data_IF_833381905114
#
_entry.id   IF_833381905114
#
_cell.length_a   1.000
_cell.length_b   1.000
_cell.length_c   1.000
_cell.angle_alpha   90.00
_cell.angle_beta   90.00
_cell.angle_gamma   90.00
#
_symmetry.space_group_name_H-M   'P 1'
#
loop_
_entity.id
_entity.type
_entity.pdbx_description
1 polymer ?
#
# COMPACT_ATOMS: atom_id res chain seq x y z
N UNK A 1 -1.49 -21.63 13.81
CA UNK A 1 -1.76 -23.27 12.88
C UNK A 1 -0.28 -23.79 13.85
N UNK A 2 -0.45 -25.39 13.52
CA UNK A 2 -0.10 -26.11 13.94
C UNK A 2 -0.42 -27.28 13.66
N UNK A 3 0.53 -28.38 13.41
CA UNK A 3 1.08 -29.76 12.68
C UNK A 3 -0.10 -30.71 14.40
N UNK A 4 0.56 -29.96 15.22
CA UNK A 4 0.04 -30.99 16.56
C UNK A 4 -0.27 -29.88 17.67
N UNK A 5 -1.99 -29.91 17.75
CA UNK A 5 -2.20 -28.82 18.75
C UNK A 5 -2.06 -28.61 20.03
N UNK A 6 -2.15 -29.75 20.64
CA UNK A 6 -1.83 -30.24 21.96
C UNK A 6 -0.01 -29.72 22.19
N UNK A 7 0.76 -29.80 21.77
CA UNK A 7 1.92 -29.54 21.96
C UNK A 7 1.89 -27.87 21.79
N UNK A 8 1.43 -27.27 21.12
CA UNK A 8 1.16 -26.35 20.69
C UNK A 8 0.50 -25.38 21.91
N UNK A 9 -0.32 -25.68 22.00
CA UNK A 9 -1.19 -24.77 23.47
C UNK A 9 -0.35 -24.94 24.46
N UNK A 10 -0.05 -26.12 24.83
CA UNK A 10 1.08 -26.67 25.64
C UNK A 10 2.14 -25.83 26.20
N UNK A 11 3.12 -25.84 25.15
CA UNK A 11 4.39 -24.32 24.82
C UNK A 11 3.56 -22.80 25.23
N UNK A 12 2.35 -22.53 25.09
CA UNK A 12 1.87 -21.59 25.65
C UNK A 12 1.63 -21.15 27.43
N UNK A 13 1.10 -22.51 27.51
CA UNK A 13 0.61 -22.23 29.46
C UNK A 13 1.23 -23.28 30.41
N UNK A 14 2.78 -23.80 29.81
CA UNK A 14 3.53 -24.70 30.44
C UNK A 14 4.03 -23.77 31.69
N UNK A 15 4.51 -23.90 32.41
CA UNK A 15 4.55 -23.38 34.24
C UNK A 15 6.77 -23.02 33.17
N UNK A 16 6.81 -22.25 33.81
CA UNK A 16 8.68 -22.08 33.54
C UNK A 16 9.22 -22.19 31.74
N UNK A 17 8.72 -22.01 31.20
CA UNK A 17 8.70 -21.30 30.02
C UNK A 17 9.08 -19.75 29.68
N UNK A 18 10.18 -19.74 29.46
CA UNK A 18 10.78 -18.00 29.05
C UNK A 18 9.84 -17.96 28.00
N UNK A 19 8.90 -16.49 27.74
CA UNK A 19 8.02 -16.10 27.02
C UNK A 19 8.80 -14.68 26.28
N UNK A 20 8.74 -14.02 25.01
CA UNK A 20 8.65 -12.89 25.14
C UNK A 20 7.73 -12.14 25.65
N UNK A 21 7.96 -10.52 26.08
CA UNK A 21 7.32 -9.69 26.47
C UNK A 21 5.63 -9.54 25.87
N UNK A 22 5.60 -9.93 24.62
CA UNK A 22 4.09 -9.92 23.91
C UNK A 22 4.06 -11.02 23.77
N UNK A 23 4.29 -12.32 23.75
CA UNK A 23 3.69 -13.75 24.29
C UNK A 23 3.31 -13.80 25.73
N UNK A 24 4.04 -13.25 26.54
CA UNK A 24 3.69 -13.12 27.80
C UNK A 24 2.24 -11.86 28.47
N UNK A 25 2.12 -10.86 27.66
CA UNK A 25 1.02 -10.35 27.97
C UNK A 25 0.03 -11.03 26.62
N UNK A 26 -0.11 -11.34 26.09
CA UNK A 26 -0.70 -11.90 25.09
C UNK A 26 -1.71 -13.12 25.82
N UNK A 27 -0.70 -13.97 26.73
CA UNK A 27 -0.90 -15.20 27.55
C UNK A 27 -2.09 -14.51 28.85
N UNK A 28 -1.31 -13.50 29.68
CA UNK A 28 -2.13 -12.77 30.86
C UNK A 28 -3.62 -12.61 30.33
N UNK A 29 -4.40 -12.44 29.16
CA UNK A 29 -5.19 -11.71 28.78
C UNK A 29 -6.16 -13.00 27.95
N UNK A 30 -5.68 -13.98 28.24
CA UNK A 30 -6.12 -15.25 27.95
C UNK A 30 -6.77 -15.91 28.34
N UNK A 31 -8.20 -15.91 28.22
CA UNK A 31 -9.53 -16.66 29.31
C UNK A 31 -9.87 -17.88 28.81
N UNK A 32 -9.37 -17.74 27.47
CA UNK A 32 -10.21 -19.31 26.69
C UNK A 32 -9.03 -19.60 25.47
N UNK A 33 -9.20 -20.48 24.84
CA UNK A 33 -9.26 -20.98 23.16
C UNK A 33 -10.74 -21.99 22.69
N UNK A 34 -10.07 -21.38 21.64
CA UNK A 34 -10.77 -22.49 20.80
C UNK A 34 -9.83 -23.31 19.37
N UNK A 35 -10.31 -24.24 19.50
CA UNK A 35 -9.73 -25.02 18.39
C UNK A 35 -10.55 -25.52 17.23
N UNK A 36 -9.87 -25.09 16.15
CA UNK A 36 -10.39 -25.62 14.64
C UNK A 36 -9.67 -26.58 13.92
N UNK A 37 -10.06 -28.00 13.81
CA UNK A 37 -9.33 -28.74 12.63
C UNK A 37 -9.34 -29.16 11.63
N UNK A 38 -8.21 -29.09 10.54
CA UNK A 38 -8.61 -28.55 9.15
C UNK A 38 -8.11 -29.75 8.87
N UNK A 39 -8.03 -30.14 7.38
CA UNK A 39 -7.82 -31.45 6.70
C UNK A 39 -6.24 -31.67 6.15
N UNK A 40 -6.37 -30.07 5.70
CA UNK A 40 -5.00 -30.01 5.44
C UNK A 40 -4.08 -28.73 5.89
N UNK A 41 -2.66 -28.99 5.34
CA UNK A 41 -2.21 -27.50 6.48
C UNK A 41 -2.27 -26.32 4.91
N UNK A 42 -2.59 -26.50 4.04
CA UNK A 42 -2.97 -25.29 3.06
C UNK A 42 -4.20 -24.51 3.62
N UNK A 43 -5.35 -25.23 3.91
CA UNK A 43 -6.84 -25.01 4.53
C UNK A 43 -6.49 -24.01 5.94
N UNK A 44 -5.55 -25.27 6.84
CA UNK A 44 -5.19 -24.22 8.01
C UNK A 44 -4.64 -23.06 7.87
N UNK A 45 -4.01 -22.68 6.93
CA UNK A 45 -3.15 -21.39 6.09
C UNK A 45 -3.98 -20.56 5.87
N UNK A 46 -5.12 -20.99 4.82
CA UNK A 46 -6.06 -19.88 4.63
C UNK A 46 -6.93 -19.58 5.74
N UNK A 47 -7.20 -20.56 6.58
CA UNK A 47 -8.41 -20.12 7.77
C UNK A 47 -7.66 -18.96 8.47
N UNK A 48 -6.12 -19.69 9.13
CA UNK A 48 -5.75 -17.99 9.67
C UNK A 48 -5.24 -16.91 9.34
N UNK A 49 -4.66 -16.78 7.66
CA UNK A 49 -5.55 -15.48 7.15
C UNK A 49 -6.86 -15.04 7.62
N UNK A 50 -7.87 -15.44 6.99
CA UNK A 50 -9.72 -14.94 7.10
C UNK A 50 -9.67 -14.25 8.62
N UNK A 51 -9.02 -15.47 9.71
CA UNK A 51 -9.37 -15.22 11.45
C UNK A 51 -8.56 -13.89 11.30
N UNK A 52 -7.45 -13.63 10.82
CA UNK A 52 -6.71 -12.50 11.39
C UNK A 52 -7.30 -11.46 10.53
N UNK A 53 -7.62 -11.42 9.25
CA UNK A 53 -8.61 -10.60 8.80
C UNK A 53 -9.97 -9.60 9.60
N UNK A 54 -10.53 -10.83 9.78
CA UNK A 54 -11.72 -10.36 10.31
C UNK A 54 -11.73 -10.58 11.83
N UNK A 55 -10.50 -10.76 12.44
CA UNK A 55 -10.22 -10.17 13.87
C UNK A 55 -9.19 -9.17 14.28
N UNK A 56 -8.91 -8.68 13.25
CA UNK A 56 -7.42 -7.99 13.20
C UNK A 56 -6.85 -8.00 14.92
N UNK A 57 -6.53 -9.28 15.21
CA UNK A 57 -5.93 -9.47 16.96
C UNK A 57 -4.55 -8.77 17.29
N UNK A 58 -4.65 -8.47 18.21
CA UNK A 58 -3.89 -7.30 18.94
C UNK A 58 -2.36 -7.61 19.01
N UNK A 59 -2.02 -8.86 19.17
CA UNK A 59 -1.27 -9.62 19.26
C UNK A 59 -0.18 -10.11 18.04
N UNK A 60 -0.66 -10.14 17.13
CA UNK A 60 -0.47 -10.59 15.89
C UNK A 60 0.11 -9.27 14.73
N UNK A 61 1.42 -9.83 14.19
CA UNK A 61 2.14 -8.84 13.28
C UNK A 61 1.88 -8.93 11.92
N UNK A 62 2.64 -10.39 12.17
CA UNK A 62 2.33 -11.05 10.43
C UNK A 62 0.98 -11.11 10.17
N UNK A 63 0.78 -11.01 8.91
CA UNK A 63 -0.68 -11.15 8.20
C UNK A 63 -1.59 -9.88 8.51
N UNK A 64 -1.27 -8.66 9.59
CA UNK A 64 -2.50 -7.87 9.83
C UNK A 64 -1.91 -6.97 8.57
N UNK A 65 -0.32 -7.00 8.00
CA UNK A 65 -0.41 -6.40 6.99
C UNK A 65 -1.64 -6.37 5.96
N UNK A 66 -1.90 -5.80 5.73
CA UNK A 66 -2.73 -6.16 3.93
C UNK A 66 -1.46 -5.86 3.46
N UNK A 67 -0.69 -7.29 3.27
CA UNK A 67 -0.35 -7.01 1.58
C UNK A 67 -1.39 -6.93 0.74
N UNK A 68 -2.00 -5.80 0.63
CA UNK A 68 -3.07 -5.87 -0.57
C UNK A 68 -2.14 -5.27 -1.30
N UNK A 69 -3.21 -5.70 -2.47
CA UNK A 69 -2.87 -5.10 -3.53
C UNK A 69 -2.54 -3.99 -3.69
N UNK A 70 -1.33 -3.38 -4.56
CA UNK A 70 -1.49 -2.09 -4.60
C UNK A 70 -1.98 -1.90 -6.16
N UNK A 71 -1.83 -0.35 -6.36
CA UNK A 71 -2.70 0.13 -7.29
C UNK A 71 -1.94 1.04 -7.94
N UNK A 72 -2.19 1.52 -9.44
CA UNK A 72 -1.97 3.00 -9.69
C UNK A 72 -2.97 4.07 -9.67
N UNK A 73 -2.97 5.03 -8.77
CA UNK A 73 -4.07 5.87 -8.51
C UNK A 73 -3.65 6.90 -9.44
N UNK A 74 -4.77 7.07 -10.22
CA UNK A 74 -4.89 8.53 -10.90
C UNK A 74 -6.02 9.55 -10.86
N UNK A 75 -6.02 10.73 -10.38
CA UNK A 75 -6.51 11.80 -9.98
C UNK A 75 -7.56 11.91 -11.08
N UNK A 76 -8.66 12.67 -10.79
CA UNK A 76 -9.31 12.97 -12.00
C UNK A 76 -9.38 14.39 -11.67
N UNK A 77 -9.96 15.11 -12.84
CA UNK A 77 -10.07 16.48 -13.06
C UNK A 77 -8.74 17.08 -14.78
N UNK A 78 -8.79 18.67 -15.14
CA UNK A 78 -8.05 18.78 -15.85
C UNK A 78 -6.53 18.42 -15.45
N UNK A 79 -5.87 18.72 -14.57
CA UNK A 79 -4.53 18.34 -14.27
C UNK A 79 -4.27 17.35 -13.55
N UNK A 80 -4.91 15.85 -13.95
CA UNK A 80 -4.67 14.39 -13.31
C UNK A 80 -3.20 13.89 -13.18
N UNK A 81 -3.01 13.42 -11.58
CA UNK A 81 -1.88 12.85 -10.93
C UNK A 81 -1.90 11.25 -11.02
N UNK A 82 -0.80 10.75 -11.25
CA UNK A 82 -0.41 9.59 -11.06
C UNK A 82 0.58 9.38 -9.68
N UNK A 83 -0.16 8.36 -9.18
CA UNK A 83 0.64 7.62 -7.86
C UNK A 83 0.20 6.32 -7.61
N UNK A 84 1.93 6.05 -6.84
CA UNK A 84 0.88 4.54 -6.58
C UNK A 84 0.14 4.29 -4.85
N UNK A 85 -0.45 3.44 -4.85
CA UNK A 85 -1.22 3.80 -4.10
C UNK A 85 -1.53 2.19 -3.11
N UNK A 86 -1.58 2.21 -1.74
CA UNK A 86 -1.52 0.65 -1.07
C UNK A 86 -3.10 -0.02 -0.94
N UNK A 87 -4.19 0.72 -1.39
CA UNK A 87 -5.25 0.43 -1.42
C UNK A 87 -6.48 1.36 -2.16
N UNK A 88 -7.49 1.13 -2.54
CA UNK A 88 -8.50 1.86 -2.80
C UNK A 88 -9.15 3.03 -1.72
N UNK A 89 -9.04 4.26 -2.22
CA UNK A 89 -9.89 4.98 -1.36
C UNK A 89 -11.01 5.20 -1.94
N UNK A 90 -11.99 5.66 -0.74
CA UNK A 90 -13.05 6.00 -1.17
C UNK A 90 -13.55 7.59 -1.90
N UNK A 91 -12.50 7.63 -3.14
CA UNK A 91 -12.27 9.15 -3.86
C UNK A 91 -12.89 9.08 -5.27
N UNK A 92 -12.78 10.02 -5.68
CA UNK A 92 -13.12 10.45 -7.21
C UNK A 92 -11.89 10.02 -8.24
N UNK A 93 -10.84 8.96 -7.73
CA UNK A 93 -9.92 9.13 -8.51
C UNK A 93 -9.85 7.52 -9.35
N UNK A 94 -9.51 6.71 -10.43
CA UNK A 94 -9.15 5.68 -11.09
C UNK A 94 -8.46 5.13 -10.61
N UNK A 95 -8.41 3.95 -10.66
CA UNK A 95 -7.54 2.62 -9.81
C UNK A 95 -7.17 1.31 -10.46
N UNK A 96 -5.93 1.80 -11.32
CA UNK A 96 -5.17 0.76 -12.09
C UNK A 96 -4.70 -0.64 -11.68
N UNK A 97 -4.84 -2.05 -11.96
CA UNK A 97 -4.51 -3.61 -11.04
C UNK A 97 -5.89 -3.96 -10.51
N UNK A 98 -5.69 -4.59 -9.90
CA UNK A 98 -4.56 -5.35 -8.78
C UNK A 98 -3.04 -5.18 -8.73
N UNK A 99 -2.33 -4.94 -8.07
CA UNK A 99 -0.58 -5.60 -8.63
C UNK A 99 -0.15 -6.31 -7.11
N UNK A 100 0.33 -7.08 -7.08
CA UNK A 100 1.12 -8.32 -6.40
C UNK A 100 2.16 -6.82 -5.37
N UNK A 101 2.88 -6.68 -5.90
CA UNK A 101 4.10 -5.97 -5.91
C UNK A 101 4.15 -4.48 -5.39
N UNK A 102 3.91 -4.24 -4.09
CA UNK A 102 3.83 -2.37 -3.94
C UNK A 102 5.68 -1.91 -4.28
N UNK A 103 6.55 -2.55 -4.29
CA UNK A 103 7.66 -1.92 -4.90
C UNK A 103 7.76 -1.77 -6.50
N UNK A 104 7.14 -2.48 -7.20
CA UNK A 104 7.41 -2.95 -8.51
C UNK A 104 5.84 -1.57 -8.80
N UNK A 105 5.06 -1.76 -8.46
CA UNK A 105 4.17 -0.63 -8.66
C UNK A 105 4.69 1.34 -8.76
N UNK A 106 5.10 1.33 -7.28
CA UNK A 106 5.97 3.08 -7.46
C UNK A 106 7.33 2.53 -8.08
N UNK A 107 8.01 1.84 -8.71
CA UNK A 107 9.16 1.91 -8.99
C UNK A 107 8.52 2.67 -10.68
N UNK A 108 7.36 1.37 -11.43
CA UNK A 108 6.82 1.59 -12.19
C UNK A 108 6.37 3.55 -12.99
N UNK A 109 5.49 3.52 -11.64
CA UNK A 109 5.05 5.17 -11.28
C UNK A 109 6.33 6.16 -11.55
N UNK A 110 6.99 5.68 -11.15
CA UNK A 110 8.28 6.72 -10.76
C UNK A 110 9.00 6.99 -12.10
N UNK A 111 9.22 5.72 -12.86
CA UNK A 111 9.70 5.65 -14.21
C UNK A 111 9.26 6.74 -15.04
N UNK A 112 7.98 6.26 -15.10
CA UNK A 112 6.68 6.80 -16.01
C UNK A 112 6.93 8.68 -15.89
N UNK A 113 6.47 8.55 -14.32
CA UNK A 113 6.92 10.30 -13.92
C UNK A 113 7.82 10.91 -14.71
N UNK A 114 9.44 10.16 -14.56
CA UNK A 114 10.18 10.25 -14.97
C UNK A 114 10.40 11.01 -16.56
N UNK A 115 10.31 9.90 -17.40
CA UNK A 115 9.87 9.68 -18.85
C UNK A 115 9.09 10.98 -19.19
N UNK A 116 8.31 11.48 -18.48
CA UNK A 116 7.23 11.84 -19.39
C UNK A 116 7.24 13.38 -18.14
N UNK A 117 8.43 13.81 -17.80
CA UNK A 117 8.44 14.84 -16.64
C UNK A 117 7.12 15.22 -15.85
N UNK A 118 5.95 14.03 -15.35
CA UNK A 118 5.27 14.50 -14.65
C UNK A 118 5.70 14.95 -13.04
N UNK A 119 4.99 16.28 -12.47
CA UNK A 119 5.04 16.92 -11.60
C UNK A 119 4.91 15.63 -10.24
N UNK A 120 6.19 15.61 -9.61
CA UNK A 120 5.94 14.77 -7.73
C UNK A 120 6.32 15.70 -6.91
N UNK A 121 5.46 17.14 -6.97
CA UNK A 121 5.80 17.69 -5.97
C UNK A 121 3.98 18.16 -5.02
N UNK A 122 3.97 18.78 -3.95
CA UNK A 122 2.51 18.76 -3.37
C UNK A 122 2.10 20.03 -3.94
N UNK A 123 2.50 20.38 -5.17
CA UNK A 123 1.26 22.11 -5.13
C UNK A 123 0.41 21.13 -6.26
N UNK A 124 -0.88 22.15 -5.97
CA UNK A 124 -2.25 21.58 -6.64
C UNK A 124 -2.63 22.49 -7.56
N UNK A 125 -3.13 22.09 -9.05
CA UNK A 125 -2.99 22.70 -10.19
C UNK A 125 -4.76 22.84 -10.48
N UNK A 126 -4.86 24.31 -10.81
CA UNK A 126 -4.54 25.02 -11.34
C UNK A 126 -4.10 26.53 -10.25
N UNK A 127 -4.51 25.99 -8.92
CA UNK A 127 -4.58 26.74 -7.65
C UNK A 127 -3.41 27.29 -7.56
N UNK A 128 -1.98 26.37 -7.79
CA UNK A 128 -0.67 26.99 -7.58
C UNK A 128 0.18 27.48 -8.92
N UNK A 129 -0.55 28.22 -9.56
CA UNK A 129 0.29 28.52 -11.17
C UNK A 129 0.99 29.69 -10.43
N UNK A 130 2.19 30.15 -11.16
CA UNK A 130 2.28 31.23 -10.84
C UNK A 130 3.08 31.88 -9.48
N UNK A 131 2.79 30.86 -8.88
CA UNK A 131 2.77 31.32 -7.19
C UNK A 131 4.58 30.72 -6.65
N UNK A 132 4.99 31.32 -6.61
CA UNK A 132 6.76 31.46 -6.24
C UNK A 132 7.35 30.25 -7.56
N UNK A 133 8.67 29.91 -6.83
CA UNK A 133 9.59 29.82 -7.73
C UNK A 133 9.30 28.23 -8.25
N UNK A 134 10.06 27.57 -9.51
CA UNK A 134 9.79 26.41 -9.94
C UNK A 134 11.18 25.64 -9.19
N UNK A 135 10.65 24.09 -8.61
CA UNK A 135 11.15 23.81 -7.65
C UNK A 135 12.27 23.34 -8.54
N UNK A 136 13.77 22.40 -7.46
CA UNK A 136 14.17 21.93 -8.18
C UNK A 136 14.45 21.01 -9.32
N UNK A 137 13.82 20.08 -9.17
CA UNK A 137 13.27 19.20 -10.18
C UNK A 137 12.33 20.36 -11.61
N UNK A 138 12.06 21.07 -11.84
CA UNK A 138 12.01 21.77 -12.77
C UNK A 138 13.44 22.18 -13.65
N UNK A 139 14.23 22.93 -12.50
CA UNK A 139 15.41 22.97 -12.79
C UNK A 139 16.28 22.28 -13.56
N UNK A 140 16.24 21.15 -13.21
CA UNK A 140 17.31 19.99 -13.54
C UNK A 140 16.96 19.36 -14.54
N UNK A 141 15.26 19.90 -15.53
CA UNK A 141 15.03 19.12 -16.51
C UNK A 141 14.22 17.78 -16.10
N UNK A 142 13.95 17.74 -14.66
CA UNK A 142 12.98 16.37 -14.09
C UNK A 142 11.27 16.60 -14.26
N UNK A 143 11.18 17.74 -14.53
CA UNK A 143 9.34 18.28 -14.14
C UNK A 143 9.32 19.55 -15.55
N UNK A 144 8.36 19.20 -16.19
CA UNK A 144 7.82 20.13 -17.63
C UNK A 144 7.69 20.97 -16.43
N UNK A 145 7.21 21.76 -15.51
CA UNK A 145 7.36 23.08 -14.58
C UNK A 145 5.94 23.17 -14.90
N UNK A 146 4.73 22.30 -14.69
CA UNK A 146 3.58 22.89 -14.45
C UNK A 146 3.14 24.34 -13.77
N UNK A 147 3.43 23.97 -12.85
CA UNK A 147 3.64 25.20 -11.92
C UNK A 147 4.21 26.79 -12.30
N UNK A 148 4.67 26.68 -13.34
CA UNK A 148 4.50 28.03 -14.29
C UNK A 148 3.65 28.71 -14.99
N UNK A 149 2.39 27.92 -14.84
CA UNK A 149 1.21 28.32 -15.80
C UNK A 149 1.78 27.99 -17.44
N UNK A 150 2.98 27.86 -17.89
CA UNK A 150 3.06 27.78 -19.09
C UNK A 150 2.79 26.55 -20.17
N UNK A 151 2.33 25.14 -19.34
CA UNK A 151 2.26 24.10 -19.86
C UNK A 151 0.50 24.40 -20.37
N UNK A 152 0.25 23.84 -21.52
CA UNK A 152 -1.52 24.04 -21.66
C UNK A 152 -1.38 23.01 -21.34
N UNK A 153 -3.50 22.60 -20.69
CA UNK A 153 -3.96 21.56 -19.81
C UNK A 153 -3.55 20.47 -21.36
N UNK A 154 -3.97 20.72 -22.70
CA UNK A 154 -3.63 19.59 -23.64
C UNK A 154 -2.20 18.40 -23.73
N UNK A 155 -1.42 19.83 -23.57
CA UNK A 155 0.61 19.17 -23.57
C UNK A 155 0.32 18.15 -22.06
N UNK A 156 0.06 18.90 -20.68
CA UNK A 156 -0.12 17.84 -19.84
C UNK A 156 -0.59 16.75 -19.78
N UNK A 157 -1.87 16.65 -20.36
CA UNK A 157 -2.93 15.01 -20.66
C UNK A 157 -2.20 14.58 -21.72
N UNK A 158 -1.54 14.95 -22.71
CA UNK A 158 -1.19 14.18 -23.48
C UNK A 158 -0.18 13.32 -22.89
N UNK A 159 1.39 14.27 -21.88
CA UNK A 159 1.96 13.49 -21.42
C UNK A 159 1.13 12.37 -20.28
N UNK A 160 0.35 12.64 -19.75
CA UNK A 160 -0.09 11.59 -18.50
C UNK A 160 -1.17 10.71 -19.31
N UNK A 161 -1.19 10.66 -20.29
CA UNK A 161 -1.91 9.68 -21.32
C UNK A 161 -0.83 8.79 -21.81
N UNK A 162 0.39 9.40 -22.22
CA UNK A 162 1.51 8.72 -22.25
C UNK A 162 2.12 8.00 -21.11
N UNK A 163 2.58 8.55 -19.94
CA UNK A 163 2.87 7.66 -19.14
C UNK A 163 1.83 6.41 -18.57
N UNK A 164 0.19 6.72 -18.55
CA UNK A 164 -0.40 5.90 -18.47
C UNK A 164 0.04 4.45 -19.54
N UNK A 165 -0.30 4.84 -20.93
CA UNK A 165 0.12 3.66 -21.82
C UNK A 165 1.42 2.89 -21.69
N UNK A 166 2.48 3.39 -20.93
CA UNK A 166 3.84 3.09 -20.19
C UNK A 166 3.60 1.88 -19.14
N UNK A 167 2.68 1.78 -18.12
CA UNK A 167 2.02 1.49 -17.22
C UNK A 167 0.84 0.34 -17.48
#
# INVERSE_FOLDING_TARGET
>A
KAKRLKTRVSQYFREGVPHDAKVSQMIAHAFTFDVIVCQSEFEALVLEASQIKAHTPKYNILLKDDKGYSYVKVTRGAWPRISAALQKDDDDADYIGPFTSSFAVREMVETAQDCFLLPRCNKSFPQDFGKGRPCLNAHIGKCMAVCSGKITCAAYNDAVQGALRMI
#
